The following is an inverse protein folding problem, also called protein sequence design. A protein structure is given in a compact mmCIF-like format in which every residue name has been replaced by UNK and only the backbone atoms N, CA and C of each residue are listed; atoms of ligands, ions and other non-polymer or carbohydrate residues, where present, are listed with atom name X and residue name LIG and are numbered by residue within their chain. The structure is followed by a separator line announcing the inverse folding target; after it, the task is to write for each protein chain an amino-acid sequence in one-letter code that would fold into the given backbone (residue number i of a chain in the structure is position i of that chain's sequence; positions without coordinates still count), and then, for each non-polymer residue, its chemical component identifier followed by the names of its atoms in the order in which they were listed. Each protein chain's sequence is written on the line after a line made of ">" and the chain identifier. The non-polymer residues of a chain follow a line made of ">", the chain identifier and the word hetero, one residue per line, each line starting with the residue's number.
data_IF_329881846524
#
_entry.id   IF_329881846524
#
_cell.length_a   1.000
_cell.length_b   1.000
_cell.length_c   1.000
_cell.angle_alpha   90.00
_cell.angle_beta   90.00
_cell.angle_gamma   90.00
#
_symmetry.space_group_name_H-M   'P 1'
#
loop_
_entity.id
_entity.type
_entity.pdbx_description
1 polymer ?
#
# COMPACT_ATOMS: atom_id res chain seq x y z
N UNK A 1 -13.86 9.59 -10.03
CA UNK A 1 -12.91 8.60 -10.64
C UNK A 1 -12.29 8.40 -9.32
N UNK A 2 -12.27 7.40 -9.26
CA UNK A 2 -11.06 6.44 -8.09
C UNK A 2 -9.64 6.92 -7.57
N UNK A 3 -9.26 7.36 -9.12
CA UNK A 3 -7.94 8.17 -8.45
C UNK A 3 -7.80 9.46 -8.24
N UNK A 4 -9.24 10.00 -8.09
CA UNK A 4 -9.03 11.70 -7.88
C UNK A 4 -9.75 11.21 -6.45
N UNK A 5 -10.73 10.23 -5.91
CA UNK A 5 -10.87 10.13 -4.51
C UNK A 5 -9.46 9.71 -3.87
N UNK A 6 -8.81 8.71 -4.45
CA UNK A 6 -7.34 8.08 -3.46
C UNK A 6 -6.95 9.07 -3.31
N UNK A 7 -6.41 10.37 -4.20
CA UNK A 7 -5.54 11.21 -3.78
C UNK A 7 -6.45 12.21 -2.64
N UNK A 8 -7.36 13.01 -2.65
CA UNK A 8 -8.11 13.69 -1.78
C UNK A 8 -7.87 12.42 -0.41
N UNK A 9 -8.04 11.23 0.02
CA UNK A 9 -8.13 10.84 1.07
C UNK A 9 -6.63 10.59 1.16
N UNK A 10 -5.69 10.86 0.72
CA UNK A 10 -4.20 10.46 1.13
C UNK A 10 -3.79 12.11 1.60
N UNK A 11 -4.27 13.11 1.08
CA UNK A 11 -4.45 14.21 1.46
C UNK A 11 -4.82 14.72 2.70
N UNK A 12 -6.00 13.80 3.01
CA UNK A 12 -6.27 14.11 4.64
C UNK A 12 -6.66 13.25 5.41
N UNK A 13 -5.31 12.33 5.21
CA UNK A 13 -5.64 10.76 5.92
C UNK A 13 -4.34 11.82 6.89
N UNK A 14 -4.28 10.91 8.09
CA UNK A 14 -3.82 10.95 9.44
C UNK A 14 -2.37 9.67 8.82
N UNK A 15 -2.61 8.70 8.77
CA UNK A 15 -1.49 7.67 8.25
C UNK A 15 -2.36 7.10 7.10
N UNK A 16 -1.17 6.64 6.23
CA UNK A 16 -1.28 6.01 5.03
C UNK A 16 -0.73 4.58 4.93
N UNK A 17 -0.88 3.16 4.36
CA UNK A 17 -1.00 2.18 4.67
C UNK A 17 -0.47 1.88 2.94
N UNK A 18 0.54 1.34 2.89
CA UNK A 18 0.88 0.79 1.65
C UNK A 18 0.88 -1.06 1.75
N UNK A 19 0.29 -1.88 1.04
CA UNK A 19 0.54 -2.95 0.97
C UNK A 19 1.22 -3.29 -0.51
N UNK A 20 2.32 -4.24 -0.30
CA UNK A 20 2.38 -3.96 -2.13
C UNK A 20 2.83 -5.78 -2.50
N UNK A 21 1.68 -6.22 -3.61
CA UNK A 21 2.21 -7.69 -3.21
C UNK A 21 2.91 -8.24 -5.07
N UNK A 22 2.29 -9.25 -5.47
CA UNK A 22 3.28 -9.86 -6.92
C UNK A 22 3.09 -8.96 -7.91
N UNK A 23 1.75 -8.22 -8.07
CA UNK A 23 1.67 -7.34 -9.41
C UNK A 23 2.63 -6.34 -9.45
N UNK A 24 3.45 -5.81 -8.41
CA UNK A 24 4.62 -4.70 -8.13
C UNK A 24 5.82 -5.16 -8.41
N UNK A 25 6.20 -6.10 -7.75
CA UNK A 25 7.55 -6.46 -7.68
C UNK A 25 7.64 -7.38 -8.56
N UNK A 26 6.83 -8.47 -9.01
CA UNK A 26 7.25 -9.26 -10.53
C UNK A 26 6.83 -8.49 -11.36
N UNK A 27 6.77 -7.30 -11.86
CA UNK A 27 6.43 -6.46 -12.97
C UNK A 27 8.14 -6.49 -13.67
N UNK A 28 7.55 -6.72 -15.42
CA UNK A 28 8.71 -6.34 -15.86
C UNK A 28 8.82 -4.98 -16.46
N UNK A 29 7.87 -3.78 -16.13
CA UNK A 29 8.17 -2.53 -16.24
C UNK A 29 8.93 -1.72 -15.31
N UNK A 30 9.81 -1.48 -16.16
CA UNK A 30 10.85 -0.99 -15.13
C UNK A 30 10.79 0.76 -14.92
N UNK A 31 9.68 1.43 -15.57
CA UNK A 31 8.75 2.57 -14.98
C UNK A 31 8.22 2.27 -13.47
N UNK A 32 8.09 1.21 -13.38
CA UNK A 32 6.88 0.91 -11.84
C UNK A 32 8.11 1.23 -10.70
N UNK A 33 8.94 0.79 -11.04
CA UNK A 33 9.85 1.79 -9.42
C UNK A 33 10.26 3.11 -9.78
N UNK A 34 10.26 3.45 -10.68
CA UNK A 34 10.67 5.01 -10.78
C UNK A 34 9.06 5.79 -10.63
N UNK A 35 7.97 5.05 -10.84
CA UNK A 35 6.76 5.62 -10.77
C UNK A 35 6.41 5.19 -9.09
N UNK A 36 6.96 4.10 -8.49
CA UNK A 36 6.61 4.12 -7.16
C UNK A 36 7.51 4.94 -6.25
N UNK A 37 8.71 5.56 -6.65
CA UNK A 37 9.55 6.58 -5.84
C UNK A 37 9.25 7.75 -6.02
N UNK A 38 8.52 8.51 -7.37
CA UNK A 38 7.92 9.69 -7.52
C UNK A 38 6.87 9.62 -6.82
N UNK A 39 5.81 8.51 -6.00
CA UNK A 39 4.41 8.81 -5.85
C UNK A 39 5.08 9.09 -4.00
N UNK A 40 6.23 7.81 -3.52
CA UNK A 40 6.73 8.39 -2.04
C UNK A 40 7.41 9.68 -1.59
N UNK A 41 7.94 10.40 -3.08
CA UNK A 41 8.40 11.53 -2.67
C UNK A 41 7.35 12.61 -2.94
N UNK A 42 6.60 12.38 -3.18
CA UNK A 42 5.20 13.41 -3.04
C UNK A 42 4.84 13.75 -2.54
N UNK A 43 5.35 12.13 -1.48
CA UNK A 43 4.37 12.38 0.22
C UNK A 43 5.14 12.17 1.25
N UNK A 44 6.18 13.07 1.16
CA UNK A 44 7.28 12.83 2.23
C UNK A 44 6.48 13.99 3.66
N UNK A 45 5.76 14.58 3.40
CA UNK A 45 4.90 14.68 4.21
C UNK A 45 3.76 14.01 5.13
N UNK A 46 3.74 13.00 4.27
CA UNK A 46 2.43 11.78 4.84
C UNK A 46 3.01 11.11 6.04
N UNK A 47 2.37 10.62 6.56
CA UNK A 47 2.55 9.63 7.75
C UNK A 47 2.87 8.63 6.80
N UNK A 48 3.62 7.52 6.32
CA UNK A 48 3.31 6.16 5.66
C UNK A 48 3.86 5.02 6.22
N UNK A 49 3.21 4.04 5.78
CA UNK A 49 4.48 2.33 6.05
C UNK A 49 3.82 2.12 4.56
N UNK A 50 4.62 1.11 4.20
CA UNK A 50 4.94 0.18 2.86
C UNK A 50 5.05 -1.38 3.37
N UNK A 51 4.47 -2.56 3.42
CA UNK A 51 4.30 -3.36 3.81
C UNK A 51 4.49 -4.41 2.36
N UNK A 52 5.61 -5.19 2.65
CA UNK A 52 5.85 -5.90 0.50
C UNK A 52 5.95 -7.65 1.19
N UNK A 53 5.15 -8.26 0.47
CA UNK A 53 5.42 -9.37 0.54
C UNK A 53 6.78 -10.59 -0.29
N UNK A 54 7.42 -9.38 -0.99
CA UNK A 54 8.54 -9.95 -1.70
C UNK A 54 9.58 -10.79 -0.61
N UNK A 55 9.42 -12.48 -1.16
CA UNK A 55 10.73 -12.66 -0.31
C UNK A 55 12.10 -12.19 -0.50
N UNK A 56 12.52 -11.37 -1.91
CA UNK A 56 13.74 -11.16 -2.01
C UNK A 56 13.37 -9.61 -1.76
N UNK A 57 13.00 -8.73 -1.05
CA UNK A 57 12.99 -7.35 -0.20
C UNK A 57 13.49 -6.73 -1.34
N UNK A 58 13.26 -6.36 -2.56
CA UNK A 58 13.16 -5.72 -3.79
C UNK A 58 13.16 -4.17 -3.63
N UNK A 59 12.27 -3.90 -3.25
CA UNK A 59 11.77 -2.59 -3.05
C UNK A 59 12.78 -1.77 -1.95
N UNK A 60 13.41 -2.35 -0.74
CA UNK A 60 14.71 -1.50 -0.17
C UNK A 60 15.35 -1.19 -0.97
N UNK A 61 15.76 -1.76 -2.31
CA UNK A 61 17.00 -1.71 -3.15
C UNK A 61 16.12 -0.49 -4.47
N UNK A 62 15.25 -0.11 -4.17
CA UNK A 62 14.76 1.00 -5.22
C UNK A 62 14.78 2.81 -4.14
N UNK A 63 15.38 2.54 -3.35
CA UNK A 63 15.96 4.26 -2.51
C UNK A 63 15.22 4.38 -2.03
N UNK A 64 13.92 4.25 -1.28
CA UNK A 64 12.92 4.48 -0.64
C UNK A 64 13.69 4.65 0.71
N UNK A 65 12.76 5.33 1.90
CA UNK A 65 12.85 5.52 3.02
C UNK A 65 13.00 4.17 3.70
N UNK A 66 13.73 3.35 4.08
CA UNK A 66 14.46 2.16 5.15
C UNK A 66 13.36 2.14 5.98
N UNK A 67 13.29 2.72 7.18
CA UNK A 67 12.77 3.21 8.14
C UNK A 67 11.24 2.87 8.00
N UNK A 68 10.19 3.11 6.67
CA UNK A 68 8.94 2.95 6.42
C UNK A 68 8.51 1.65 5.82
N UNK A 69 9.36 1.11 5.34
CA UNK A 69 9.59 -0.55 4.84
C UNK A 69 9.73 -1.49 5.89
N UNK A 70 8.64 -3.01 5.65
CA UNK A 70 8.55 -4.21 6.28
C UNK A 70 8.38 -5.30 5.03
N UNK A 71 9.08 -6.00 5.09
CA UNK A 71 9.27 -7.43 3.85
C UNK A 71 9.55 -8.13 4.80
N UNK A 72 8.31 -8.92 5.39
CA UNK A 72 8.29 -9.99 6.61
C UNK A 72 8.46 -11.20 5.97
N UNK A 73 8.71 -11.46 4.81
CA UNK A 73 8.81 -12.98 4.25
C UNK A 73 9.85 -13.01 3.35
N UNK A 74 10.68 -12.24 3.78
CA UNK A 74 12.05 -11.87 3.97
C UNK A 74 13.26 -12.68 4.94
N UNK A 75 13.55 -13.98 4.16
CA UNK A 75 14.44 -14.65 4.95
C UNK A 75 15.54 -14.78 5.17
N UNK A 76 16.38 -13.79 4.07
CA UNK A 76 17.82 -13.91 4.13
C UNK A 76 17.84 -12.38 4.87
N UNK A 77 16.87 -11.61 5.55
CA UNK A 77 17.54 -11.10 6.46
C UNK A 77 16.37 -10.86 7.28
N UNK A 78 15.70 -12.46 7.91
CA UNK A 78 14.62 -12.28 9.18
C UNK A 78 14.24 -11.09 10.67
N UNK A 79 16.22 -11.01 10.70
CA UNK A 79 16.04 -10.58 12.17
C UNK A 79 16.14 -8.77 12.03
N UNK A 80 16.39 -8.56 11.31
CA UNK A 80 16.05 -6.74 10.60
C UNK A 80 14.15 -6.89 10.38
N UNK A 81 14.21 -7.51 9.23
CA UNK A 81 12.57 -7.72 9.42
C UNK A 81 11.71 -7.74 10.14
N UNK A 82 11.97 -8.41 11.61
CA UNK A 82 11.52 -8.63 12.61
C UNK A 82 11.36 -7.95 13.57
N UNK A 83 12.41 -6.66 13.26
CA UNK A 83 12.93 -5.48 14.29
C UNK A 83 11.74 -4.57 13.18
N UNK A 84 11.63 -4.11 11.62
CA UNK A 84 10.94 -3.38 11.06
C UNK A 84 9.30 -3.71 11.22
N UNK A 85 8.93 -5.04 11.87
CA UNK A 85 7.53 -5.61 12.02
C UNK A 85 7.32 -5.27 12.88
N UNK A 86 8.49 -5.09 14.38
CA UNK A 86 7.87 -4.39 15.59
C UNK A 86 7.39 -2.60 15.41
N UNK A 87 8.64 -2.19 14.74
CA UNK A 87 8.20 -0.99 14.25
C UNK A 87 6.89 -0.51 13.57
N UNK A 88 6.44 -1.68 12.51
CA UNK A 88 5.35 -1.09 11.74
C UNK A 88 4.00 -1.30 12.99
N UNK A 89 4.28 -2.48 13.96
CA UNK A 89 3.00 -2.54 14.60
C UNK A 89 2.67 -1.48 15.53
N UNK A 90 3.51 -0.36 15.88
CA UNK A 90 3.80 0.13 16.57
C UNK A 90 2.95 1.25 16.25
N UNK A 91 3.28 1.26 14.78
CA UNK A 91 2.98 2.60 13.62
C UNK A 91 1.74 2.42 14.04
N UNK A 92 1.43 1.31 13.09
CA UNK A 92 -0.07 0.59 13.17
C UNK A 92 -1.04 0.83 14.46
N UNK A 93 -0.87 0.61 15.27
CA UNK A 93 -1.20 0.66 16.81
C UNK A 93 -1.97 2.38 17.12
N UNK A 94 -0.54 3.16 16.66
CA UNK A 94 -0.68 4.73 16.71
C UNK A 94 -1.64 5.22 16.14
N UNK A 95 -2.18 4.15 14.52
CA UNK A 95 -3.71 4.71 13.55
C UNK A 95 -4.53 4.23 14.48
N UNK A 96 -4.61 3.81 14.91
CA UNK A 96 -6.51 3.34 15.74
C UNK A 96 -7.03 4.56 15.83
N UNK A 97 -8.50 4.83 15.46
CA UNK A 97 -9.64 5.69 15.32
C UNK A 97 -8.98 7.22 14.73
N UNK A 98 -7.88 6.89 14.11
CA UNK A 98 -7.45 8.05 12.95
C UNK A 98 -7.44 7.86 11.58
N UNK A 99 -7.83 8.51 10.89
CA UNK A 99 -8.16 8.42 9.15
C UNK A 99 -6.94 7.75 9.08
N UNK A 100 -7.10 6.68 8.99
CA UNK A 100 -6.16 5.77 7.97
C UNK A 100 -6.31 5.21 6.67
N UNK A 101 -5.60 5.48 5.95
CA UNK A 101 -5.85 5.13 4.11
C UNK A 101 -5.08 3.75 3.93
N UNK A 102 -5.85 2.88 3.62
CA UNK A 102 -5.22 1.67 3.06
C UNK A 102 -4.79 1.50 1.66
N UNK A 103 -4.23 1.28 0.81
CA UNK A 103 -3.61 0.66 -0.52
C UNK A 103 -2.59 -0.58 -0.44
N UNK A 104 -4.26 -1.46 -0.69
CA UNK A 104 -3.39 -3.08 -1.21
C UNK A 104 -3.75 -2.71 -2.93
N UNK A 105 -1.71 -2.91 -3.31
CA UNK A 105 -1.65 -2.85 -4.84
C UNK A 105 -1.19 -4.46 -5.43
N UNK A 106 -1.78 -5.35 -6.00
CA UNK A 106 -1.65 -6.75 -6.69
C UNK A 106 -1.22 -7.50 -5.76
N UNK A 107 -2.02 -7.87 -4.61
CA UNK A 107 -1.56 -8.75 -3.34
C UNK A 107 -2.65 -9.73 -4.04
N UNK A 108 -2.13 -10.82 -3.81
CA UNK A 108 -2.54 -12.33 -4.30
C UNK A 108 -3.35 -13.03 -2.73
N UNK A 109 -3.68 -14.55 -2.78
CA UNK A 109 -3.66 -15.15 -1.58
C UNK A 109 -2.96 -16.39 -1.89
N UNK A 110 -1.40 -15.95 -1.68
CA UNK A 110 -0.14 -16.99 -1.70
C UNK A 110 0.10 -16.98 -0.70
N UNK A 111 0.32 -15.72 0.55
CA UNK A 111 0.33 -15.36 1.93
C UNK A 111 -0.51 -14.40 2.86
N UNK A 112 -1.95 -14.47 2.85
CA UNK A 112 -2.73 -13.69 3.22
C UNK A 112 -2.71 -13.31 4.42
N UNK A 113 -1.89 -13.90 5.22
CA UNK A 113 -1.91 -13.35 6.58
C UNK A 113 -0.67 -12.15 6.79
N UNK A 114 -0.13 -11.45 5.70
CA UNK A 114 0.77 -10.54 5.74
C UNK A 114 0.12 -9.07 5.66
N UNK A 115 -0.89 -9.15 4.54
CA UNK A 115 -1.58 -7.92 4.07
C UNK A 115 -2.98 -8.41 3.82
N UNK A 116 -3.44 -9.33 3.11
CA UNK A 116 -5.09 -9.17 2.87
C UNK A 116 -6.17 -9.46 4.03
N UNK A 117 -5.57 -10.29 4.94
CA UNK A 117 -6.95 -10.73 5.67
C UNK A 117 -6.26 -9.62 6.81
N UNK A 118 -4.96 -8.97 7.71
CA UNK A 118 -4.49 -8.33 8.31
C UNK A 118 -5.25 -6.31 7.94
N UNK A 119 -5.14 -6.63 6.80
CA UNK A 119 -5.91 -5.03 6.25
C UNK A 119 -7.12 -5.24 6.04
N UNK A 120 -8.21 -6.59 6.12
CA UNK A 120 -9.44 -5.91 6.44
C UNK A 120 -9.91 -6.05 7.16
N UNK A 121 -8.84 -6.56 8.37
CA UNK A 121 -9.40 -6.48 9.91
C UNK A 121 -9.15 -5.17 10.33
N UNK A 122 -8.10 -4.34 10.13
CA UNK A 122 -7.86 -3.26 10.50
C UNK A 122 -9.44 -2.28 10.32
N UNK A 123 -9.23 -3.11 9.01
CA UNK A 123 -10.54 -1.51 8.43
C UNK A 123 -12.30 -2.18 9.26
N UNK A 124 -11.84 -3.30 9.79
CA UNK A 124 -13.34 -3.27 10.35
C UNK A 124 -13.46 -3.04 12.12
N UNK A 125 -11.55 -2.97 12.67
CA UNK A 125 -11.61 -2.76 14.04
C UNK A 125 -11.89 -0.87 13.95
N UNK A 126 -10.97 -0.07 12.76
CA UNK A 126 -10.70 1.14 13.01
C UNK A 126 -12.36 1.79 12.03
N UNK A 127 -12.92 2.23 12.46
CA UNK A 127 -14.32 3.23 11.81
C UNK A 127 -13.75 4.28 10.73
N UNK A 128 -12.64 4.57 11.09
CA UNK A 128 -12.01 5.96 10.35
C UNK A 128 -11.27 5.16 8.82
N UNK A 129 -11.02 3.97 8.73
CA UNK A 129 -10.23 3.38 7.93
C UNK A 129 -11.21 3.43 6.63
N UNK A 130 -10.25 3.74 5.54
CA UNK A 130 -10.46 2.84 3.88
C UNK A 130 -10.05 2.26 3.30
N UNK A 131 -10.44 1.33 2.77
CA UNK A 131 -9.74 0.41 1.92
C UNK A 131 -9.72 0.70 0.63
N UNK A 132 -8.44 0.67 -0.80
CA UNK A 132 -8.45 0.60 -1.57
C UNK A 132 -7.93 -0.62 -2.27
N UNK A 133 -8.32 -1.53 -2.73
CA UNK A 133 -7.77 -2.82 -3.29
C UNK A 133 -7.69 -3.06 -4.54
N UNK A 134 -6.52 -3.27 -5.03
CA UNK A 134 -6.00 -3.34 -6.66
C UNK A 134 -5.34 -4.43 -6.99
N UNK A 135 -6.48 -5.28 -8.04
CA UNK A 135 -5.60 -6.28 -8.55
C UNK A 135 -6.53 -6.68 -9.80
N UNK A 136 -6.08 -7.40 -10.74
CA UNK A 136 -6.31 -7.57 -12.11
C UNK A 136 -6.93 -8.97 -11.76
N UNK A 137 -7.15 -9.45 -10.67
CA UNK A 137 -7.99 -10.49 -10.54
C UNK A 137 -8.76 -10.62 -9.26
N UNK A 138 -8.08 -10.05 -8.26
CA UNK A 138 -8.28 -10.40 -6.61
C UNK A 138 -8.66 -9.24 -6.43
N UNK A 139 -9.35 -8.45 -6.83
CA UNK A 139 -10.13 -6.52 -6.29
C UNK A 139 -11.41 -7.49 -5.26
N UNK A 140 -11.57 -8.22 -5.02
CA UNK A 140 -13.37 -8.32 -4.49
C UNK A 140 -12.96 -8.13 -3.12
N UNK A 141 -13.76 -7.38 -2.48
CA UNK A 141 -13.92 -6.97 -0.77
C UNK A 141 -15.37 -7.61 -0.17
N UNK A 142 -15.18 -7.83 0.89
CA UNK A 142 -15.79 -8.69 1.80
C UNK A 142 -17.19 -7.72 1.74
N UNK A 143 -18.34 -8.04 2.04
CA UNK A 143 -19.45 -7.40 2.27
C UNK A 143 -19.48 -6.88 3.75
N UNK A 144 -18.42 -6.73 5.03
CA UNK A 144 -18.35 -6.66 6.22
C UNK A 144 -17.66 -5.48 6.01
N UNK A 145 -17.29 -4.96 5.06
CA UNK A 145 -16.67 -3.49 5.04
C UNK A 145 -16.66 -2.61 4.05
N UNK A 146 -17.80 -3.46 2.84
CA UNK A 146 -17.82 -2.68 1.79
C UNK A 146 -18.32 -1.41 1.41
N UNK A 147 -19.05 -0.69 2.95
CA UNK A 147 -19.11 0.72 3.07
C UNK A 147 -17.79 1.30 2.85
N UNK A 148 -16.73 0.89 3.24
CA UNK A 148 -15.13 1.62 3.42
C UNK A 148 -14.22 1.01 2.70
N UNK A 149 -14.52 0.21 1.90
CA UNK A 149 -13.64 -0.63 1.09
C UNK A 149 -13.72 -0.51 -0.52
N UNK A 150 -12.79 0.06 -1.76
CA UNK A 150 -13.05 0.16 -2.93
C UNK A 150 -12.57 -0.32 -3.78
N UNK A 151 -12.77 -1.44 -4.78
CA UNK A 151 -12.30 -2.31 -5.67
C UNK A 151 -11.92 -2.03 -6.87
N UNK A 152 -10.76 -2.51 -7.48
CA UNK A 152 -10.57 -1.73 -8.39
C UNK A 152 -10.08 -3.01 -9.60
N UNK A 153 -10.38 -3.10 -10.68
CA UNK A 153 -10.12 -4.55 -11.24
C UNK A 153 -8.91 -3.69 -12.60
N UNK A 154 -7.44 -3.87 -11.79
CA UNK A 154 -6.94 -4.07 -12.91
C UNK A 154 -5.37 -4.26 -12.21
N UNK A 155 -4.26 -4.33 -12.92
CA UNK A 155 -3.20 -4.95 -12.73
C UNK A 155 -2.67 -3.66 -11.46
N UNK A 156 -2.36 -4.26 -10.30
CA UNK A 156 -1.17 -3.15 -9.62
C UNK A 156 -0.16 -2.05 -10.18
N UNK A 157 0.84 -2.57 -10.99
CA UNK A 157 1.57 -1.63 -11.40
C UNK A 157 0.63 -0.74 -12.68
N UNK A 158 0.09 -0.82 -13.19
CA UNK A 158 -0.45 -0.23 -14.11
C UNK A 158 -1.28 0.97 -13.35
N UNK A 159 -1.86 0.49 -12.31
CA UNK A 159 -2.86 1.27 -11.57
C UNK A 159 -2.05 2.53 -11.16
N UNK A 160 -0.52 2.73 -10.68
CA UNK A 160 0.18 3.33 -9.82
C UNK A 160 0.37 4.24 -11.09
N UNK A 161 0.81 3.86 -12.22
CA UNK A 161 1.10 4.70 -13.45
C UNK A 161 -0.45 5.22 -13.71
N UNK A 162 -1.39 4.94 -13.89
CA UNK A 162 -2.22 6.02 -14.22
C UNK A 162 -2.50 6.53 -12.65
N UNK A 163 -2.43 6.37 -11.85
CA UNK A 163 -2.12 7.78 -10.61
C UNK A 163 -1.26 8.29 -10.60
N UNK A 164 0.03 8.05 -10.80
CA UNK A 164 0.77 9.03 -11.09
C UNK A 164 0.45 10.09 -12.50
N UNK A 165 0.00 9.67 -13.23
CA UNK A 165 -0.35 10.73 -14.41
C UNK A 165 -1.47 11.64 -13.53
N UNK A 166 -2.46 10.86 -13.36
CA UNK A 166 -3.57 11.82 -13.35
C UNK A 166 -3.17 12.90 -11.92
N UNK A 167 -2.44 12.82 -11.06
CA UNK A 167 -1.59 13.55 -10.29
C UNK A 167 -0.66 14.76 -11.06
N UNK A 168 -0.37 13.96 -12.11
CA UNK A 168 0.68 15.58 -12.79
C UNK A 168 -0.23 16.51 -13.45
N UNK A 169 -1.40 15.92 -13.72
CA UNK A 169 -2.25 16.72 -15.08
C UNK A 169 -3.09 17.45 -14.28
N UNK A 170 -2.98 17.17 -13.27
CA UNK A 170 -4.12 18.15 -11.53
C UNK A 170 -2.85 19.15 -11.01
N UNK A 171 -1.41 19.14 -11.25
CA UNK A 171 -0.67 20.02 -11.02
C UNK A 171 -0.25 21.05 -11.93
N UNK A 172 -0.83 20.49 -12.96
CA UNK A 172 -0.53 21.45 -13.97
C UNK A 172 -1.53 22.22 -14.52
N UNK A 173 -2.53 22.63 -13.66
CA UNK A 173 -3.74 22.83 -13.44
C UNK A 173 -3.91 24.50 -12.45
#
# INVERSE_FOLDING_TARGET
>A
MIYNDLMEDIKSADYVLFGLGKEIYNSDDAEVNDNLKKLFESMEHVNYFIVSTDKEGRIRNAGFNERRIVCPANESAAEEEEKQWDFYNKWLSSSLAKKLVIIELGEDFSNPNIIRWPFERIVMINQKAKLYRVHSTFYQIPKEISDRAFACEMNGAQFINCLLYTSDAADDK
#
